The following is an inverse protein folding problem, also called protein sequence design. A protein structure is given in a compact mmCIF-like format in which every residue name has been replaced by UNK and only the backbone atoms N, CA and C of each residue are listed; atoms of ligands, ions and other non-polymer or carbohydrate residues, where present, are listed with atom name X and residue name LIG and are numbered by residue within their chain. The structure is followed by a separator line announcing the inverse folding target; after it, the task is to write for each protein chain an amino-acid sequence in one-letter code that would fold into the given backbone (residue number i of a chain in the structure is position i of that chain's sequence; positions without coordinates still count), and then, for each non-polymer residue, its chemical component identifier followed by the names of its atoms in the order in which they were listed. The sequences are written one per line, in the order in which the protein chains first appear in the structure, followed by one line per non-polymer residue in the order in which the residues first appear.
data_IF_513959203235
#
_entry.id   IF_513959203235
#
_cell.length_a   1.000
_cell.length_b   1.000
_cell.length_c   1.000
_cell.angle_alpha   90.00
_cell.angle_beta   90.00
_cell.angle_gamma   90.00
#
_symmetry.space_group_name_H-M   'P 1'
#
loop_
_entity.id
_entity.type
_entity.pdbx_description
1 polymer ?
#
# COMPACT_ATOMS: atom_id res chain seq x y z
N UNK A 1 -5.04 -15.90 -12.96
CA UNK A 1 -4.91 -16.11 -11.59
C UNK A 1 -4.00 -16.67 -10.98
N UNK A 2 -2.83 -15.71 -10.80
CA UNK A 2 -1.64 -16.52 -9.30
C UNK A 2 -2.80 -17.01 -8.87
N UNK A 3 -2.09 -18.59 -8.14
CA UNK A 3 -3.06 -19.30 -7.04
C UNK A 3 -2.36 -19.12 -5.85
N UNK A 4 -2.61 -18.19 -5.03
CA UNK A 4 -1.64 -18.57 -3.52
C UNK A 4 -2.97 -20.02 -2.57
N UNK A 5 -2.10 -21.05 -2.81
CA UNK A 5 -2.52 -22.13 -2.07
C UNK A 5 -1.85 -22.34 -0.80
N UNK A 6 -1.87 -22.41 0.33
CA UNK A 6 -2.04 -22.17 1.33
C UNK A 6 -0.86 -23.55 1.66
N UNK A 7 0.19 -23.37 1.86
CA UNK A 7 1.64 -24.40 1.86
C UNK A 7 2.34 -23.81 3.19
N UNK A 8 2.21 -25.12 3.53
CA UNK A 8 3.21 -25.17 5.05
C UNK A 8 4.55 -25.72 4.15
N UNK A 9 5.64 -24.63 4.38
CA UNK A 9 6.88 -24.44 3.46
C UNK A 9 7.83 -24.89 4.58
N UNK A 10 7.65 -25.18 5.74
CA UNK A 10 8.50 -26.36 6.73
C UNK A 10 9.94 -25.07 7.03
N UNK A 11 9.93 -23.98 6.96
CA UNK A 11 11.19 -23.57 6.69
C UNK A 11 11.84 -23.64 8.21
N UNK A 12 13.28 -23.98 8.14
CA UNK A 12 14.51 -24.69 9.52
C UNK A 12 15.32 -24.08 9.25
N UNK A 13 16.11 -24.34 10.79
CA UNK A 13 17.22 -23.69 11.12
C UNK A 13 17.02 -21.79 11.47
N UNK A 14 17.52 -21.47 11.32
CA UNK A 14 18.44 -20.01 11.74
C UNK A 14 16.71 -18.84 11.48
N UNK A 15 16.23 -18.97 9.86
CA UNK A 15 15.47 -18.25 9.14
C UNK A 15 14.10 -18.79 10.30
N UNK A 16 13.84 -20.32 10.30
CA UNK A 16 12.59 -20.67 10.87
C UNK A 16 12.58 -20.53 12.10
N UNK A 17 13.78 -20.58 12.55
CA UNK A 17 13.46 -19.79 14.39
C UNK A 17 13.09 -18.51 14.07
N UNK A 18 13.39 -17.77 13.35
CA UNK A 18 13.18 -16.39 13.49
C UNK A 18 11.66 -16.16 13.00
N UNK A 19 11.50 -16.84 12.29
CA UNK A 19 9.98 -16.60 11.60
C UNK A 19 9.00 -17.45 12.53
N UNK A 20 9.14 -18.44 12.94
CA UNK A 20 8.88 -18.97 14.26
C UNK A 20 8.52 -17.99 16.06
N UNK A 21 9.55 -17.46 15.68
CA UNK A 21 9.58 -16.57 17.09
C UNK A 21 9.05 -15.26 16.75
N UNK A 22 8.82 -14.51 15.40
CA UNK A 22 7.78 -14.11 15.34
C UNK A 22 6.62 -14.00 15.24
N UNK A 23 5.80 -15.40 14.53
CA UNK A 23 4.64 -15.88 14.69
C UNK A 23 4.04 -15.86 16.26
N UNK A 24 4.97 -16.52 17.09
CA UNK A 24 4.74 -17.29 18.24
C UNK A 24 4.64 -15.41 19.35
N UNK A 25 5.23 -15.04 19.37
CA UNK A 25 5.92 -13.79 20.50
C UNK A 25 4.89 -11.76 19.51
N UNK A 26 5.08 -11.90 18.17
CA UNK A 26 4.44 -10.72 17.68
C UNK A 26 3.07 -11.35 17.07
N UNK A 27 3.12 -11.73 16.71
CA UNK A 27 1.79 -12.27 15.53
C UNK A 27 0.67 -12.66 16.11
N UNK A 28 0.98 -13.64 16.80
CA UNK A 28 -0.44 -14.40 17.84
C UNK A 28 -0.72 -13.90 18.94
N UNK A 29 -0.13 -12.56 19.15
CA UNK A 29 -0.47 -12.01 20.85
C UNK A 29 -0.84 -10.66 20.16
N UNK A 30 -0.91 -10.10 18.93
CA UNK A 30 -0.74 -8.48 18.41
C UNK A 30 -2.15 -7.73 18.74
N UNK A 31 -3.12 -8.72 19.11
CA UNK A 31 -4.39 -8.08 19.64
C UNK A 31 -4.25 -7.78 21.37
N UNK A 32 -4.09 -8.76 21.78
CA UNK A 32 -3.74 -8.87 23.19
C UNK A 32 -2.62 -7.77 23.68
N UNK A 33 -1.11 -7.41 22.93
CA UNK A 33 -0.50 -6.55 23.17
C UNK A 33 -1.08 -5.26 22.67
N UNK A 34 -1.87 -4.89 21.90
CA UNK A 34 -2.50 -3.70 21.49
C UNK A 34 -4.09 -3.41 21.24
N UNK A 35 -4.12 -3.38 22.95
CA UNK A 35 -5.99 -3.64 22.87
C UNK A 35 -6.38 -2.30 22.41
N UNK A 36 -5.91 -1.38 21.97
CA UNK A 36 -6.62 0.07 20.88
C UNK A 36 -6.43 0.02 19.87
N UNK A 37 -5.77 -1.13 18.92
CA UNK A 37 -5.42 -0.97 17.56
C UNK A 37 -6.47 -0.80 17.26
N UNK A 38 -7.73 -0.82 17.46
CA UNK A 38 -9.35 -0.43 16.97
C UNK A 38 -10.00 0.94 17.15
N UNK A 39 -9.24 1.38 18.48
CA UNK A 39 -10.21 2.29 19.11
C UNK A 39 -10.58 3.76 18.00
N UNK A 40 -9.34 4.12 17.62
CA UNK A 40 -9.85 4.86 16.37
C UNK A 40 -10.27 4.96 15.56
N UNK A 41 -10.95 3.46 14.92
CA UNK A 41 -12.13 2.97 13.91
C UNK A 41 -13.22 2.67 14.54
N UNK A 42 -13.22 2.42 15.61
CA UNK A 42 -14.42 1.89 16.14
C UNK A 42 -15.08 3.52 16.47
N UNK A 43 -14.79 4.60 17.30
CA UNK A 43 -15.49 5.91 17.57
C UNK A 43 -14.27 6.95 16.58
N UNK A 44 -14.56 6.73 15.69
CA UNK A 44 -13.91 7.98 14.45
C UNK A 44 -13.90 9.40 15.30
N UNK A 45 -15.51 9.70 15.21
CA UNK A 45 -16.07 10.87 16.20
C UNK A 45 -15.31 11.44 17.30
N UNK A 46 -15.83 10.65 18.15
CA UNK A 46 -15.01 10.97 19.92
C UNK A 46 -13.77 10.85 20.44
N UNK A 47 -13.11 9.86 19.19
CA UNK A 47 -11.53 9.23 20.42
C UNK A 47 -11.03 10.64 20.33
N UNK A 48 -9.85 10.17 22.29
CA UNK A 48 -9.14 11.06 22.04
C UNK A 48 -8.14 10.78 22.05
N UNK A 49 -7.36 9.86 20.76
CA UNK A 49 -6.06 9.72 20.99
C UNK A 49 -5.18 10.36 19.92
N UNK A 50 -4.12 10.60 20.29
CA UNK A 50 -3.56 11.12 19.35
C UNK A 50 -3.12 10.63 18.15
N UNK A 51 -3.26 11.15 17.05
CA UNK A 51 -3.37 10.05 16.18
C UNK A 51 -2.46 10.73 15.12
N UNK A 52 -1.42 10.25 14.90
CA UNK A 52 -0.23 9.69 13.65
C UNK A 52 -1.51 10.61 11.81
N UNK A 53 -0.90 11.01 11.06
CA UNK A 53 -1.60 11.12 9.96
C UNK A 53 -1.41 10.07 9.21
N UNK A 54 -0.83 8.65 9.45
CA UNK A 54 -0.97 7.62 9.14
C UNK A 54 -1.35 6.50 9.83
N UNK A 55 -2.52 7.22 10.65
CA UNK A 55 -2.67 6.23 11.67
C UNK A 55 -3.81 4.72 11.31
N UNK A 56 -4.26 5.29 10.05
CA UNK A 56 -5.14 3.98 9.21
C UNK A 56 -4.43 3.21 8.81
N UNK A 57 -2.93 3.01 8.64
CA UNK A 57 -2.59 1.80 7.92
C UNK A 57 -2.17 0.53 8.51
N UNK A 58 -1.80 1.04 10.21
CA UNK A 58 -1.53 -0.28 11.02
C UNK A 58 -2.65 -1.48 10.96
N UNK A 59 -3.53 -1.45 11.15
CA UNK A 59 -4.48 -3.03 10.84
C UNK A 59 -4.24 -3.61 9.51
N UNK A 60 -4.19 -2.52 8.91
CA UNK A 60 -3.99 -3.67 7.32
C UNK A 60 -2.74 -3.86 7.28
N UNK A 61 -1.57 -2.78 7.76
CA UNK A 61 0.01 -3.68 7.68
C UNK A 61 -0.39 -5.02 8.38
N UNK A 62 -0.73 -4.64 9.74
CA UNK A 62 -0.71 -6.11 10.42
C UNK A 62 -1.46 -6.85 9.66
N UNK A 63 -2.56 -6.97 9.10
CA UNK A 63 -2.87 -8.03 8.39
C UNK A 63 -2.43 -8.82 7.28
N UNK A 64 -1.88 -8.04 6.75
CA UNK A 64 -1.04 -8.50 5.59
C UNK A 64 0.17 -9.55 6.39
N UNK A 65 1.38 -8.41 6.99
CA UNK A 65 1.66 -9.86 7.78
C UNK A 65 1.65 -11.00 8.23
N UNK A 66 0.27 -10.72 9.12
CA UNK A 66 -0.56 -12.27 9.44
C UNK A 66 -1.10 -13.11 8.22
N UNK A 67 -1.32 -12.59 7.21
CA UNK A 67 -1.77 -13.31 5.81
C UNK A 67 -0.39 -14.26 5.06
N UNK A 68 0.47 -13.48 4.69
CA UNK A 68 2.07 -14.00 5.03
C UNK A 68 2.50 -15.01 5.72
N UNK A 69 2.48 -14.58 6.87
CA UNK A 69 2.41 -15.74 8.36
C UNK A 69 2.00 -17.36 7.83
N UNK A 70 0.82 -16.86 8.23
CA UNK A 70 -0.31 -18.20 8.00
C UNK A 70 0.35 -18.61 6.45
N UNK A 71 -0.23 -18.41 5.66
CA UNK A 71 0.66 -18.45 4.28
C UNK A 71 1.66 -20.00 4.16
N UNK A 72 2.85 -19.07 5.19
CA UNK A 72 3.83 -20.02 5.28
C UNK A 72 3.84 -21.12 6.38
N UNK A 73 2.98 -21.09 7.33
CA UNK A 73 3.18 -22.18 8.33
C UNK A 73 2.01 -22.67 8.59
N UNK A 74 0.80 -22.25 8.02
CA UNK A 74 -0.76 -22.72 8.02
C UNK A 74 -1.02 -23.03 9.53
N UNK A 75 -0.75 -22.14 10.49
CA UNK A 75 -1.14 -22.44 11.87
C UNK A 75 -2.62 -21.69 12.41
N UNK A 76 -3.66 -22.48 13.23
CA UNK A 76 -4.70 -22.25 13.41
C UNK A 76 -4.91 -21.18 14.07
N UNK A 77 -3.91 -21.11 15.18
CA UNK A 77 -3.89 -20.13 16.24
C UNK A 77 -3.50 -18.49 14.91
N UNK A 78 -2.45 -18.56 14.34
CA UNK A 78 -2.36 -17.30 13.83
C UNK A 78 -3.73 -17.24 12.77
N UNK A 79 -4.49 -18.06 12.10
CA UNK A 79 -5.93 -18.22 11.60
C UNK A 79 -6.89 -17.23 12.39
N UNK A 80 -6.94 -17.72 13.75
CA UNK A 80 -7.82 -17.12 14.45
C UNK A 80 -7.75 -15.90 14.85
N UNK A 81 -7.08 -14.99 14.95
CA UNK A 81 -5.69 -13.91 15.19
C UNK A 81 -6.47 -12.84 14.09
N UNK A 82 -6.14 -13.49 12.54
CA UNK A 82 -6.65 -12.61 11.53
C UNK A 82 -7.90 -13.06 11.06
N UNK A 83 -8.56 -13.67 11.51
CA UNK A 83 -10.27 -13.42 11.53
C UNK A 83 -10.48 -12.63 12.20
N UNK A 84 -10.57 -12.47 13.55
CA UNK A 84 -10.30 -11.56 14.83
C UNK A 84 -10.09 -9.96 14.28
N UNK A 85 -9.05 -9.62 13.29
CA UNK A 85 -8.78 -8.56 12.82
C UNK A 85 -9.89 -8.31 11.39
N UNK A 86 -10.51 -9.33 10.90
CA UNK A 86 -10.98 -8.80 10.00
C UNK A 86 -12.31 -8.43 10.56
N UNK A 87 -13.01 -9.23 11.67
CA UNK A 87 -14.21 -9.02 12.30
C UNK A 87 -14.13 -7.51 13.29
N UNK A 88 -13.16 -6.80 13.52
CA UNK A 88 -12.77 -5.86 13.84
C UNK A 88 -13.10 -4.98 13.02
N UNK A 89 -12.72 -5.35 11.83
CA UNK A 89 -12.70 -4.12 10.45
C UNK A 89 -13.75 -3.83 10.19
N UNK A 90 -14.42 -5.20 9.98
CA UNK A 90 -16.32 -5.36 9.55
C UNK A 90 -17.09 -4.67 10.61
N UNK A 91 -16.53 -4.75 11.93
CA UNK A 91 -17.97 -4.20 13.21
C UNK A 91 -17.17 -2.42 12.90
N UNK A 92 -15.87 -1.99 13.06
CA UNK A 92 -15.80 -0.26 12.82
C UNK A 92 -16.50 0.08 11.05
N UNK A 93 -16.55 -0.60 10.34
CA UNK A 93 -16.71 -0.03 9.15
C UNK A 93 -18.12 0.58 8.71
N UNK A 94 -17.87 2.00 8.37
CA UNK A 94 -19.45 2.81 8.57
C UNK A 94 -20.55 2.17 7.50
N UNK A 95 -21.63 2.57 7.41
CA UNK A 95 -22.94 1.97 6.71
C UNK A 95 -22.34 2.52 4.75
N UNK A 96 -21.79 3.70 4.87
CA UNK A 96 -21.40 4.12 3.05
C UNK A 96 -20.44 3.62 3.03
N UNK A 97 -19.57 2.21 3.75
CA UNK A 97 -18.45 1.49 3.73
C UNK A 97 -16.87 2.35 4.35
N UNK A 98 -16.65 3.54 4.48
CA UNK A 98 -15.76 4.35 5.16
C UNK A 98 -14.91 3.40 6.09
N UNK A 99 -13.84 3.06 5.82
CA UNK A 99 -12.98 2.16 6.59
C UNK A 99 -11.40 3.03 7.33
N UNK A 100 -12.00 3.76 8.47
CA UNK A 100 -10.72 4.66 8.70
C UNK A 100 -10.55 5.22 10.21
N UNK A 101 -10.48 5.72 10.69
CA UNK A 101 -9.59 6.39 11.94
C UNK A 101 -10.29 7.89 11.99
N UNK A 102 -10.86 8.37 11.15
CA UNK A 102 -11.40 9.92 11.12
C UNK A 102 -12.21 10.28 10.50
N UNK A 103 -12.73 11.29 11.82
CA UNK A 103 -14.20 11.84 11.72
C UNK A 103 -14.41 12.61 9.87
N UNK A 104 -16.13 12.18 10.21
CA UNK A 104 -16.85 12.42 8.75
C UNK A 104 -16.19 13.88 8.36
N UNK A 105 -16.07 14.89 9.50
CA UNK A 105 -15.87 16.58 9.04
C UNK A 105 -14.50 16.37 8.33
N UNK A 106 -13.71 15.45 8.81
CA UNK A 106 -12.20 15.62 8.09
C UNK A 106 -11.34 14.69 7.26
N UNK A 107 -12.26 13.59 6.78
CA UNK A 107 -12.10 12.58 5.96
C UNK A 107 -11.74 12.91 4.58
N UNK A 108 -10.70 11.94 3.79
CA UNK A 108 -9.92 12.48 2.94
C UNK A 108 -9.68 13.94 2.35
N UNK A 109 -9.81 14.58 1.64
CA UNK A 109 -9.35 16.07 1.71
C UNK A 109 -10.39 16.86 2.35
N UNK A 110 -11.34 16.84 3.18
CA UNK A 110 -12.27 17.45 3.62
C UNK A 110 -11.55 18.58 4.49
N UNK A 111 -10.61 18.35 5.30
CA UNK A 111 -9.60 18.85 6.06
C UNK A 111 -8.80 19.68 5.50
N UNK A 112 -8.07 19.65 4.23
CA UNK A 112 -7.32 20.22 3.21
C UNK A 112 -8.35 21.28 2.61
N UNK A 113 -9.20 20.36 2.52
CA UNK A 113 -10.69 21.98 1.72
C UNK A 113 -10.89 22.75 2.60
N UNK A 114 -11.36 22.52 3.73
CA UNK A 114 -11.62 23.63 5.29
C UNK A 114 -10.55 24.66 5.71
N UNK A 115 -9.18 24.18 5.18
CA UNK A 115 -8.16 25.18 5.63
C UNK A 115 -6.75 24.44 4.68
N UNK A 116 -7.10 25.63 3.54
CA UNK A 116 -5.74 25.09 2.63
C UNK A 116 -4.10 25.30 2.67
N UNK A 117 -4.60 26.51 3.90
CA UNK A 117 -3.15 27.24 3.75
C UNK A 117 -2.61 26.53 5.87
N UNK A 118 -3.42 26.10 6.17
CA UNK A 118 -2.52 25.45 7.56
C UNK A 118 -2.70 23.65 7.23
N UNK A 119 -3.67 23.65 6.70
CA UNK A 119 -4.07 21.94 6.71
C UNK A 119 -2.86 20.96 5.65
N UNK A 120 -2.13 20.53 6.28
CA UNK A 120 -1.28 19.81 4.80
C UNK A 120 -1.75 17.95 4.15
N UNK A 121 -3.01 17.62 5.30
CA UNK A 121 -3.77 17.05 4.82
C UNK A 121 -3.12 15.35 5.73
N UNK A 122 -3.57 14.19 5.23
CA UNK A 122 -2.70 13.10 5.95
C UNK A 122 -3.37 11.93 5.26
N UNK A 123 -3.14 10.77 5.22
CA UNK A 123 -3.08 9.78 4.86
C UNK A 123 -3.76 9.02 4.30
N UNK A 124 -5.22 9.05 4.64
CA UNK A 124 -6.49 8.40 4.88
C UNK A 124 -6.41 7.46 3.74
N UNK A 125 -6.42 7.78 2.69
CA UNK A 125 -6.43 6.99 1.21
C UNK A 125 -5.55 5.76 1.32
N UNK A 126 -4.19 6.12 2.44
CA UNK A 126 -3.15 5.32 2.55
C UNK A 126 -3.92 4.48 2.83
N UNK A 127 -4.37 4.81 4.46
CA UNK A 127 -4.50 4.11 5.45
C UNK A 127 -5.96 2.50 5.02
N UNK A 128 -6.56 3.23 4.60
CA UNK A 128 -7.34 2.52 3.64
C UNK A 128 -6.98 1.46 2.76
N UNK A 129 -5.87 1.79 1.87
CA UNK A 129 -5.23 1.00 0.68
C UNK A 129 -4.68 -0.08 1.58
N UNK A 130 -3.93 0.75 2.92
CA UNK A 130 -3.10 -1.14 3.98
C UNK A 130 -4.47 -1.72 4.48
N UNK A 131 -5.53 -1.60 4.60
CA UNK A 131 -6.49 -2.68 5.04
C UNK A 131 -7.14 -3.36 4.03
N UNK A 132 -7.45 -2.42 2.67
CA UNK A 132 -7.96 -3.40 1.92
C UNK A 132 -6.92 -4.59 0.96
N UNK A 133 -5.61 -3.77 1.47
CA UNK A 133 -5.13 -5.28 1.20
C UNK A 133 -4.39 -6.03 1.69
N UNK A 134 -4.65 -5.99 2.98
CA UNK A 134 -4.61 -6.66 4.14
C UNK A 134 -5.65 -7.56 3.89
N UNK A 135 -7.08 -6.87 4.04
CA UNK A 135 -8.51 -7.94 3.63
C UNK A 135 -8.21 -8.98 2.41
N UNK A 136 -7.81 -8.23 1.45
CA UNK A 136 -7.56 -8.54 -0.34
C UNK A 136 -6.81 -10.21 -0.25
N UNK A 137 -5.39 -10.16 0.56
CA UNK A 137 -4.63 -10.94 0.85
C UNK A 137 -4.92 -11.92 1.91
N UNK A 138 -5.52 -11.88 2.74
CA UNK A 138 -6.16 -12.63 3.63
C UNK A 138 -7.54 -13.34 2.87
N UNK A 139 -8.16 -12.67 2.15
CA UNK A 139 -9.43 -13.46 1.35
C UNK A 139 -8.74 -14.33 0.63
N UNK A 140 -7.39 -13.80 -0.42
CA UNK A 140 -7.11 -15.01 -1.15
C UNK A 140 -6.50 -16.21 -0.49
N UNK A 141 -5.87 -15.71 0.39
CA UNK A 141 -5.06 -17.44 1.38
C UNK A 141 -5.92 -18.49 2.09
N UNK A 142 -7.10 -17.15 2.66
CA UNK A 142 -8.17 -18.04 3.43
C UNK A 142 -9.51 -18.23 2.99
N UNK A 143 -9.68 -17.70 1.52
CA UNK A 143 -10.55 -18.03 1.67
C UNK A 143 -12.03 -16.64 2.40
N UNK A 144 -11.72 -16.05 3.77
CA UNK A 144 -12.86 -15.53 4.18
C UNK A 144 -13.28 -14.26 3.51
N UNK A 145 -15.02 -14.84 3.30
CA UNK A 145 -15.65 -13.74 2.67
C UNK A 145 -15.87 -12.33 3.26
N UNK A 146 -16.22 -12.18 4.38
CA UNK A 146 -16.33 -10.93 4.96
C UNK A 146 -14.81 -10.21 4.78
N UNK A 147 -13.52 -10.32 4.70
CA UNK A 147 -12.53 -9.95 3.79
C UNK A 147 -12.63 -9.29 2.91
N UNK A 148 -13.14 -10.18 1.64
CA UNK A 148 -13.41 -9.63 0.93
C UNK A 148 -14.64 -8.66 0.20
N UNK A 149 -15.89 -8.42 1.30
CA UNK A 149 -16.90 -7.84 1.41
C UNK A 149 -16.61 -6.78 2.18
N UNK A 150 -15.65 -6.26 3.02
CA UNK A 150 -15.61 -4.95 3.86
C UNK A 150 -14.21 -4.38 3.06
N UNK A 151 -13.59 -4.85 1.99
CA UNK A 151 -12.60 -4.35 1.05
C UNK A 151 -13.32 -4.00 -0.01
N UNK A 152 -14.32 -4.52 -0.46
CA UNK A 152 -15.06 -3.72 -1.65
C UNK A 152 -15.90 -2.75 -1.14
N UNK A 153 -16.66 -2.88 -0.01
CA UNK A 153 -17.11 -1.55 0.70
C UNK A 153 -16.28 -0.94 1.08
N UNK A 154 -14.98 -0.51 1.15
CA UNK A 154 -14.15 0.46 1.57
C UNK A 154 -14.05 1.71 0.07
N UNK A 155 -13.48 0.09 -0.82
CA UNK A 155 -12.94 0.89 -2.44
C UNK A 155 -14.32 1.51 -3.00
N UNK A 156 -15.38 0.82 -2.46
CA UNK A 156 -16.46 1.02 -3.51
C UNK A 156 -17.04 2.52 -3.03
N UNK A 157 -16.79 2.99 -1.47
CA UNK A 157 -16.96 4.33 -0.65
C UNK A 157 -15.85 5.25 -1.26
N UNK A 158 -14.38 4.95 -1.07
CA UNK A 158 -13.29 5.76 -2.17
C UNK A 158 -13.51 6.47 -3.81
N UNK A 159 -14.31 5.06 -4.35
CA UNK A 159 -14.87 5.04 -5.46
C UNK A 159 -15.79 6.32 -5.78
N UNK A 160 -16.64 6.24 -4.65
CA UNK A 160 -18.05 6.93 -5.30
C UNK A 160 -17.58 8.39 -4.45
N UNK A 161 -16.39 8.44 -3.75
CA UNK A 161 -16.53 9.87 -3.10
C UNK A 161 -15.48 10.84 -4.06
N UNK A 162 -14.14 10.04 -4.90
CA UNK A 162 -13.32 10.82 -5.68
C UNK A 162 -13.95 10.04 -7.68
N UNK A 163 -14.01 9.22 -7.74
CA UNK A 163 -14.43 9.20 -9.13
C UNK A 163 -15.96 9.43 -9.34
N UNK A 164 -16.71 9.22 -8.78
CA UNK A 164 -18.17 9.05 -9.14
C UNK A 164 -18.22 11.35 -8.83
N UNK A 165 -18.19 10.84 -7.29
CA UNK A 165 -18.40 11.91 -6.84
C UNK A 165 -17.64 13.38 -7.44
N UNK A 166 -16.39 13.36 -9.00
CA UNK A 166 -15.59 14.23 -9.34
C UNK A 166 -14.77 15.19 -8.08
N UNK A 167 -14.17 14.12 -6.88
CA UNK A 167 -12.91 14.61 -6.21
C UNK A 167 -11.91 14.29 -6.52
N UNK A 168 -10.73 14.81 -7.22
CA UNK A 168 -9.25 14.72 -7.46
C UNK A 168 -8.91 14.45 -6.35
N UNK A 169 -8.26 12.85 -6.62
CA UNK A 169 -7.47 12.56 -5.08
C UNK A 169 -6.29 13.32 -4.76
N UNK A 170 -5.76 14.05 -5.86
CA UNK A 170 -4.10 14.92 -5.44
C UNK A 170 -4.73 15.93 -4.54
N UNK A 171 -6.12 16.25 -4.22
CA UNK A 171 -6.82 17.03 -2.98
C UNK A 171 -6.33 16.61 -1.21
N UNK A 172 -5.91 15.90 -1.52
CA UNK A 172 -5.35 15.58 -0.06
C UNK A 172 -4.07 15.79 0.47
N UNK A 173 -2.91 16.35 -0.54
CA UNK A 173 -2.01 16.11 -0.71
C UNK A 173 -1.41 14.98 -0.43
N UNK A 174 0.29 14.72 -0.10
CA UNK A 174 0.63 13.48 0.44
C UNK A 174 0.25 12.36 -0.86
N UNK A 175 0.50 13.15 -2.05
CA UNK A 175 -0.25 12.41 -3.46
C UNK A 175 0.29 11.05 -3.43
N UNK A 176 1.89 10.92 -3.44
CA UNK A 176 2.82 10.07 -3.21
C UNK A 176 1.90 8.80 -2.48
N UNK A 177 1.83 9.09 -1.13
CA UNK A 177 1.11 8.02 -0.45
C UNK A 177 -0.52 7.94 -0.86
N UNK A 178 -1.20 8.73 -0.68
CA UNK A 178 -2.66 8.55 -1.15
C UNK A 178 -3.12 7.55 -2.32
N UNK A 179 -2.29 7.62 -3.72
CA UNK A 179 -2.23 7.53 -4.70
C UNK A 179 -2.49 5.49 -4.95
N UNK A 180 -1.55 4.78 -3.52
CA UNK A 180 -1.56 3.65 -3.31
C UNK A 180 -2.88 3.14 -3.72
N UNK A 181 -4.30 3.76 -3.15
CA UNK A 181 -5.10 3.23 -3.31
C UNK A 181 -5.39 2.71 -4.77
N UNK A 182 -5.10 3.30 -6.18
CA UNK A 182 -4.77 2.68 -7.53
C UNK A 182 -4.71 1.19 -7.31
N UNK A 183 -3.55 0.91 -6.62
CA UNK A 183 -3.06 -1.04 -6.30
C UNK A 183 -4.27 -1.68 -6.14
N UNK A 184 -4.73 -0.70 -5.15
CA UNK A 184 -6.02 -1.58 -4.30
C UNK A 184 -6.99 -2.11 -5.33
N UNK A 185 -7.14 -0.93 -6.40
CA UNK A 185 -8.12 -1.18 -7.23
C UNK A 185 -7.97 -1.98 -8.39
N UNK A 186 -6.86 -1.76 -9.12
CA UNK A 186 -6.59 -3.08 -9.60
C UNK A 186 -6.50 -4.63 -9.25
N UNK A 187 -6.07 -4.37 -7.97
CA UNK A 187 -5.56 -5.80 -7.82
C UNK A 187 -7.55 -6.54 -7.15
N UNK A 188 -8.33 -5.51 -6.67
CA UNK A 188 -10.10 -6.05 -6.59
C UNK A 188 -10.38 -6.33 -7.80
N UNK A 189 -10.19 -5.20 -8.64
CA UNK A 189 -10.62 -5.77 -10.36
C UNK A 189 -10.06 -7.23 -10.80
N UNK A 190 -8.93 -7.41 -10.43
CA UNK A 190 -7.86 -9.41 -10.39
C UNK A 190 -9.08 -10.08 -9.82
N UNK A 191 -9.76 -9.68 -8.48
CA UNK A 191 -10.97 -10.48 -7.81
C UNK A 191 -12.20 -10.20 -8.42
N UNK A 192 -12.59 -9.65 -8.67
CA UNK A 192 -13.83 -9.43 -8.73
C UNK A 192 -14.07 -9.41 -9.84
N UNK A 193 -14.04 -9.01 -11.18
CA UNK A 193 -13.79 -8.35 -12.39
C UNK A 193 -14.78 -7.25 -12.42
N UNK A 194 -15.22 -6.31 -11.51
CA UNK A 194 -15.68 -5.12 -11.53
C UNK A 194 -14.97 -4.11 -12.52
N UNK A 195 -16.14 -3.81 -13.42
CA UNK A 195 -15.15 -3.29 -14.88
C UNK A 195 -15.06 -1.49 -14.36
N UNK A 196 -15.84 -0.79 -12.78
CA UNK A 196 -15.08 0.26 -12.48
C UNK A 196 -13.66 0.20 -11.99
N UNK A 197 -13.25 -0.56 -11.14
CA UNK A 197 -12.30 -0.63 -10.32
C UNK A 197 -11.10 -1.02 -11.45
N UNK A 198 -10.92 -1.38 -12.40
CA UNK A 198 -9.85 -1.39 -13.62
C UNK A 198 -10.08 0.10 -14.10
N UNK A 199 -11.27 0.90 -14.01
CA UNK A 199 -11.29 1.99 -14.92
C UNK A 199 -10.29 3.06 -13.83
N UNK A 200 -10.89 2.70 -12.66
CA UNK A 200 -10.52 3.72 -11.32
C UNK A 200 -9.20 3.48 -11.65
N UNK A 201 -8.38 2.35 -11.45
CA UNK A 201 -6.92 2.43 -11.16
C UNK A 201 -6.25 2.84 -12.26
N UNK A 202 -6.93 3.22 -13.41
CA UNK A 202 -5.90 3.80 -14.83
C UNK A 202 -6.23 5.06 -15.02
N UNK A 203 -7.26 5.46 -14.25
CA UNK A 203 -7.57 7.03 -14.45
C UNK A 203 -6.60 7.85 -13.07
N UNK A 204 -6.65 7.21 -12.11
CA UNK A 204 -5.47 7.27 -11.49
C UNK A 204 -4.19 7.56 -11.93
N UNK A 205 -3.53 6.36 -12.23
CA UNK A 205 -2.25 6.20 -13.17
C UNK A 205 -2.45 7.06 -14.66
N UNK A 206 -3.33 7.39 -15.01
CA UNK A 206 -3.16 8.25 -16.72
C UNK A 206 -2.94 9.63 -16.22
N UNK A 207 -4.10 9.91 -14.94
CA UNK A 207 -4.22 11.65 -15.21
C UNK A 207 -4.08 12.26 -13.95
N UNK A 208 -4.52 11.47 -12.50
CA UNK A 208 -4.23 11.83 -11.09
C UNK A 208 -2.96 12.28 -11.09
N UNK A 209 -1.99 11.62 -10.97
CA UNK A 209 -0.26 11.56 -11.12
C UNK A 209 0.20 12.85 -11.84
N UNK A 210 -0.50 12.99 -12.43
CA UNK A 210 0.27 14.79 -13.40
C UNK A 210 -0.79 15.84 -12.50
N UNK A 211 -1.84 15.55 -11.38
CA UNK A 211 -2.12 16.80 -11.18
C UNK A 211 -1.60 17.79 -10.17
N UNK A 212 -0.65 18.68 -9.83
CA UNK A 212 -0.12 19.19 -8.86
C UNK A 212 -0.56 19.62 -7.40
N UNK A 213 0.08 19.41 -6.55
CA UNK A 213 -0.47 19.07 -5.37
C UNK A 213 0.66 19.98 -4.62
N UNK A 214 0.21 20.31 -3.33
CA UNK A 214 1.19 21.48 -2.57
C UNK A 214 2.22 20.52 -1.51
N UNK A 215 3.36 19.98 -2.01
CA UNK A 215 4.48 19.41 -1.51
C UNK A 215 4.70 19.62 0.17
N UNK A 216 4.30 18.62 0.81
CA UNK A 216 5.13 18.89 2.23
C UNK A 216 6.43 19.63 2.68
N UNK A 217 7.08 18.70 1.99
CA UNK A 217 8.58 19.38 2.19
C UNK A 217 9.31 19.99 1.46
N UNK A 218 9.15 20.16 0.06
CA UNK A 218 9.55 21.69 -0.72
C UNK A 218 8.46 22.85 -0.53
N UNK A 219 7.13 22.84 -0.28
CA UNK A 219 6.55 23.63 0.11
C UNK A 219 5.93 24.39 -0.89
N UNK A 220 6.28 23.44 -2.07
CA UNK A 220 6.04 24.28 -3.81
C UNK A 220 5.01 23.32 -4.26
N UNK A 221 4.21 23.16 -5.32
CA UNK A 221 3.43 22.89 -5.85
C UNK A 221 4.23 22.14 -6.98
N UNK A 222 3.73 20.18 -6.58
CA UNK A 222 4.59 20.00 -7.79
C UNK A 222 3.73 18.68 -8.24
N UNK A 223 3.63 17.71 -9.28
CA UNK A 223 3.20 16.39 -9.25
C UNK A 223 3.88 15.16 -9.01
N UNK A 224 3.84 14.17 -9.33
CA UNK A 224 4.26 12.54 -9.13
C UNK A 224 5.22 12.64 -10.70
N UNK A 225 4.21 12.26 -11.29
CA UNK A 225 4.18 12.26 -13.26
C UNK A 225 4.99 11.42 -13.37
N UNK A 226 5.38 10.24 -12.68
CA UNK A 226 6.36 9.20 -13.00
C UNK A 226 6.18 8.41 -14.14
N UNK A 227 4.93 8.49 -15.23
CA UNK A 227 4.95 8.02 -16.01
C UNK A 227 5.86 9.05 -17.31
N UNK A 228 5.27 10.23 -17.24
CA UNK A 228 6.22 11.23 -18.24
C UNK A 228 7.80 11.46 -17.89
N UNK A 229 8.19 11.04 -16.20
CA UNK A 229 9.46 11.23 -15.78
C UNK A 229 9.93 9.62 -16.72
N UNK A 230 9.64 8.61 -16.86
CA UNK A 230 10.04 7.57 -17.58
C UNK A 230 9.84 7.71 -19.07
N UNK A 231 8.83 8.37 -19.62
CA UNK A 231 8.97 8.65 -20.99
C UNK A 231 10.00 10.06 -21.29
N UNK A 232 10.87 10.34 -20.46
CA UNK A 232 11.95 11.56 -20.32
C UNK A 232 13.44 10.42 -20.52
N UNK A 233 13.28 9.55 -20.00
CA UNK A 233 14.36 8.63 -19.56
C UNK A 233 14.81 9.23 -17.96
N UNK A 234 14.20 9.53 -17.21
CA UNK A 234 14.42 10.11 -15.86
C UNK A 234 14.80 8.70 -14.86
N UNK A 235 15.20 8.98 -13.96
CA UNK A 235 15.32 7.83 -13.00
C UNK A 235 14.62 8.28 -12.11
N UNK A 236 14.05 7.26 -11.02
CA UNK A 236 13.05 7.53 -9.82
C UNK A 236 13.84 9.00 -8.92
N UNK A 237 14.76 8.86 -8.48
CA UNK A 237 15.37 9.80 -7.81
C UNK A 237 14.85 11.22 -8.27
N UNK A 238 14.90 11.44 -9.51
CA UNK A 238 14.69 12.53 -10.19
C UNK A 238 13.66 13.31 -10.74
N UNK A 239 12.50 12.70 -9.94
CA UNK A 239 11.15 12.64 -10.64
C UNK A 239 10.05 13.44 -9.51
N UNK A 240 9.33 13.49 -9.76
CA UNK A 240 8.23 13.96 -8.09
C UNK A 240 8.06 13.15 -7.43
N UNK A 241 8.11 13.14 -5.79
CA UNK A 241 8.38 12.27 -4.70
C UNK A 241 8.70 11.37 -5.07
N UNK A 242 10.22 11.30 -5.05
CA UNK A 242 10.99 9.71 -5.04
C UNK A 242 11.13 9.44 -3.83
N UNK A 243 10.07 9.15 -3.01
CA UNK A 243 9.40 8.70 -1.72
C UNK A 243 9.75 7.03 -1.72
N UNK A 244 9.61 6.48 -0.12
CA UNK A 244 9.54 4.82 -0.38
C UNK A 244 7.83 4.41 -0.51
N UNK A 245 7.46 5.41 -0.08
CA UNK A 245 6.00 5.12 0.23
C UNK A 245 5.19 5.11 -1.56
N UNK A 246 5.76 5.93 -2.42
CA UNK A 246 5.53 5.55 -4.00
C UNK A 246 5.60 4.78 -4.54
N UNK A 247 7.03 3.87 -3.89
CA UNK A 247 7.05 2.18 -4.68
C UNK A 247 5.50 1.62 -4.55
N UNK A 248 4.39 1.63 -3.43
CA UNK A 248 3.29 1.08 -3.24
C UNK A 248 2.25 1.40 -4.54
N UNK A 249 2.23 2.86 -4.94
CA UNK A 249 1.71 3.57 -5.90
C UNK A 249 1.85 2.81 -7.13
N UNK A 250 3.47 2.63 -7.57
CA UNK A 250 3.89 1.93 -8.50
C UNK A 250 3.64 0.40 -8.51
N UNK A 251 3.60 -0.28 -7.79
CA UNK A 251 2.88 -1.78 -7.49
C UNK A 251 1.58 -1.50 -8.95
N UNK A 252 0.77 -0.55 -8.74
CA UNK A 252 -0.07 -0.67 -9.76
C UNK A 252 0.41 -0.94 -11.27
N UNK A 253 1.82 -0.33 -11.36
CA UNK A 253 1.60 -1.08 -12.82
C UNK A 253 1.79 -2.53 -13.27
N UNK A 254 2.47 -3.07 -11.93
CA UNK A 254 2.48 -4.58 -12.32
C UNK A 254 0.84 -5.14 -12.67
N UNK A 255 0.23 -4.46 -11.72
CA UNK A 255 -1.03 -5.61 -11.59
C UNK A 255 -2.17 -4.63 -13.00
N UNK A 256 -1.83 -3.39 -13.97
CA UNK A 256 -2.36 -3.29 -15.07
C UNK A 256 -1.88 -4.01 -15.75
N UNK A 257 -0.30 -3.46 -16.05
CA UNK A 257 0.45 -4.59 -17.40
C UNK A 257 -0.49 -6.18 -16.78
N UNK A 258 -0.09 -7.20 -16.41
CA UNK A 258 -0.69 -8.14 -15.88
C UNK A 258 -2.55 -8.43 -16.46
N UNK A 259 -3.49 -7.49 -15.81
CA UNK A 259 -4.87 -7.64 -16.75
C UNK A 259 -4.76 -7.09 -17.61
N UNK A 260 -4.18 -5.72 -18.54
CA UNK A 260 -4.98 -5.41 -19.49
C UNK A 260 -3.89 -5.70 -20.70
N UNK A 261 -2.33 -6.18 -20.73
CA UNK A 261 -1.16 -6.10 -21.43
C UNK A 261 -1.15 -4.87 -22.10
N UNK A 262 -0.81 -3.69 -21.52
CA UNK A 262 -0.69 -2.33 -21.95
C UNK A 262 1.09 -2.53 -21.70
N UNK A 263 1.95 -2.60 -22.39
CA UNK A 263 3.08 -2.76 -22.79
C UNK A 263 3.54 -0.98 -22.08
N UNK A 264 2.98 0.17 -21.87
CA UNK A 264 3.37 0.97 -21.25
C UNK A 264 3.60 0.81 -20.05
N UNK A 265 2.60 -0.18 -19.15
CA UNK A 265 2.74 -0.01 -17.59
C UNK A 265 3.78 -1.06 -17.46
N UNK A 266 4.16 -1.85 -18.36
CA UNK A 266 5.13 -2.82 -18.02
C UNK A 266 6.72 -2.52 -18.57
N UNK A 267 6.86 -1.34 -19.19
CA UNK A 267 8.09 -0.68 -19.62
C UNK A 267 8.50 0.13 -18.56
N UNK A 268 7.14 0.81 -18.10
CA UNK A 268 7.71 1.72 -16.89
C UNK A 268 7.75 1.14 -15.92
N UNK A 269 7.55 0.16 -15.39
CA UNK A 269 7.93 -0.85 -14.11
C UNK A 269 9.14 -1.06 -14.37
N UNK A 270 9.56 -1.26 -15.43
CA UNK A 270 11.37 -2.36 -15.92
C UNK A 270 12.06 -0.77 -15.71
N UNK A 271 11.75 0.08 -16.38
CA UNK A 271 12.75 1.65 -16.42
C UNK A 271 12.72 1.97 -14.97
N UNK A 272 11.25 1.97 -14.09
CA UNK A 272 11.58 2.74 -12.71
C UNK A 272 12.50 1.44 -11.73
N UNK A 273 12.47 0.17 -12.07
CA UNK A 273 13.28 -0.59 -11.38
C UNK A 273 14.55 -1.10 -11.54
N UNK A 274 15.14 -0.69 -12.83
CA UNK A 274 16.85 -0.18 -13.41
C UNK A 274 17.04 0.97 -12.83
N UNK A 275 16.22 2.07 -12.87
CA UNK A 275 16.78 3.02 -12.79
C UNK A 275 17.09 2.82 -10.89
N UNK A 276 15.74 2.69 -10.04
CA UNK A 276 16.77 2.61 -8.19
C UNK A 276 17.66 1.80 -8.30
N UNK A 277 17.64 0.63 -9.32
CA UNK A 277 19.08 -0.45 -9.03
C UNK A 277 20.17 0.71 -9.32
N UNK A 278 20.20 1.35 -10.41
CA UNK A 278 21.41 1.88 -10.79
C UNK A 278 21.98 3.27 -9.63
N UNK A 279 20.84 3.70 -9.26
CA UNK A 279 20.85 4.92 -8.28
C UNK A 279 20.70 5.52 -6.94
N UNK A 280 19.99 4.85 -6.77
CA UNK A 280 19.38 4.51 -5.55
C UNK A 280 19.75 2.88 -4.28
N UNK A 281 20.49 2.31 -4.91
CA UNK A 281 20.34 0.78 -4.34
C UNK A 281 21.82 0.91 -3.48
N UNK A 282 21.53 0.91 -1.89
CA UNK A 282 22.62 0.71 -1.11
C UNK A 282 23.15 -1.05 -1.05
N UNK A 283 24.50 -1.01 -0.80
CA UNK A 283 25.31 -2.83 -0.51
C UNK A 283 24.79 -3.38 0.44
N UNK A 284 23.80 -2.54 1.26
CA UNK A 284 23.31 -3.27 2.33
C UNK A 284 21.85 -4.22 1.72
N UNK A 285 21.44 -3.67 0.65
CA UNK A 285 20.43 -4.45 0.33
C UNK A 285 19.05 -3.29 0.06
N UNK A 286 19.36 -2.09 1.37
CA UNK A 286 17.89 -1.36 1.00
C UNK A 286 18.48 -0.08 -0.43
N UNK A 287 16.85 0.32 -0.31
CA UNK A 287 16.76 1.51 -1.36
C UNK A 287 16.40 3.08 -0.77
N UNK A 288 17.47 3.43 -0.99
CA UNK A 288 17.38 4.99 -1.01
C UNK A 288 18.12 5.27 0.40
N UNK A 289 18.19 6.39 0.21
CA UNK A 289 18.61 7.38 1.58
C UNK A 289 17.63 8.08 2.60
N UNK A 290 17.26 7.58 4.19
CA UNK A 290 16.38 8.83 4.68
C UNK A 290 15.21 7.94 4.53
N UNK A 291 14.40 8.75 4.11
CA UNK A 291 12.52 8.25 3.30
C UNK A 291 12.39 8.29 1.64
N UNK A 292 13.49 8.27 1.18
CA UNK A 292 13.69 8.02 -0.52
C UNK A 292 14.96 7.74 -1.25
N UNK A 293 14.63 8.01 -2.45
CA UNK A 293 15.73 8.13 -3.27
C UNK A 293 16.39 9.28 -3.49
N UNK A 294 17.49 9.56 -3.49
CA UNK A 294 18.13 10.83 -4.17
C UNK A 294 19.60 10.95 -4.76
N UNK A 295 19.57 9.97 -5.84
CA UNK A 295 20.96 9.20 -6.20
C UNK A 295 22.09 9.32 -5.66
N UNK A 296 22.15 8.62 -4.36
CA UNK A 296 23.30 8.72 -4.22
C UNK A 296 23.25 7.14 -3.36
N UNK A 297 23.68 6.16 -4.02
CA UNK A 297 23.64 4.44 -2.72
C UNK A 297 24.86 4.43 -2.24
N UNK A 298 25.65 5.63 -1.85
CA UNK A 298 26.54 5.83 -0.47
C UNK A 298 26.09 6.63 0.53
N UNK A 299 24.44 7.33 0.37
CA UNK A 299 24.19 8.07 1.46
C UNK A 299 24.29 7.27 2.73
N UNK A 300 23.58 8.23 3.91
CA UNK A 300 23.64 7.57 5.21
C UNK A 300 22.48 6.90 4.89
N UNK A 301 22.35 6.19 6.56
CA UNK A 301 21.77 4.66 6.17
C UNK A 301 20.16 5.09 5.82
N UNK A 302 19.56 3.90 5.84
CA UNK A 302 17.80 3.67 5.41
C UNK A 302 17.23 3.52 5.95
N UNK A 303 15.65 3.57 5.92
CA UNK A 303 14.57 3.33 7.25
C UNK A 303 14.13 1.95 6.61
N UNK A 304 14.12 1.03 7.74
CA UNK A 304 13.09 -0.73 7.31
C UNK A 304 12.34 -0.30 6.37
N UNK A 305 11.35 0.62 6.47
CA UNK A 305 9.96 0.30 5.24
C UNK A 305 10.65 0.97 3.59
N UNK A 306 11.75 1.47 3.78
CA UNK A 306 12.49 1.31 2.46
C UNK A 306 12.40 0.01 2.10
N UNK A 307 13.28 -0.72 2.82
CA UNK A 307 13.67 -2.02 2.37
C UNK A 307 12.05 -3.34 2.09
N UNK A 308 11.33 -3.01 2.76
CA UNK A 308 10.03 -3.92 2.69
C UNK A 308 9.24 -3.37 1.41
N UNK A 309 9.29 -1.62 1.13
CA UNK A 309 8.43 -1.54 -0.03
C UNK A 309 8.93 -2.27 -1.58
N UNK A 310 10.61 -2.38 -1.35
CA UNK A 310 11.68 -2.43 -2.63
C UNK A 310 11.23 -3.87 -2.54
N UNK A 311 11.64 -4.45 -1.45
CA UNK A 311 11.37 -5.88 -1.64
C UNK A 311 9.80 -6.33 -2.39
N UNK A 312 8.71 -5.40 -2.09
CA UNK A 312 7.24 -5.95 -2.64
C UNK A 312 7.40 -5.32 -4.08
N UNK A 313 8.05 -3.99 -4.52
CA UNK A 313 7.84 -3.86 -5.63
C UNK A 313 9.26 -4.80 -6.44
N UNK A 314 9.97 -4.99 -6.20
CA UNK A 314 11.10 -5.98 -6.62
C UNK A 314 10.35 -7.67 -7.27
N UNK A 315 9.13 -8.02 -6.05
CA UNK A 315 8.42 -8.84 -6.25
C UNK A 315 7.63 -9.06 -7.01
N UNK A 316 6.62 -8.20 -7.58
CA UNK A 316 6.48 -7.28 -8.85
C UNK A 316 6.91 -7.36 -9.75
N UNK A 317 8.00 -6.90 -9.73
CA UNK A 317 8.88 -7.28 -10.95
C UNK A 317 9.16 -7.91 -11.27
N UNK A 318 9.46 -8.88 -10.37
CA UNK A 318 10.22 -10.35 -10.99
C UNK A 318 8.91 -11.12 -11.40
N UNK A 319 7.93 -11.56 -10.84
CA UNK A 319 6.85 -12.06 -11.27
C UNK A 319 6.48 -11.48 -13.08
N UNK A 320 6.67 -10.63 -13.11
CA UNK A 320 6.64 -10.02 -14.55
C UNK A 320 7.97 -10.15 -15.44
N UNK A 321 9.17 -9.92 -15.25
CA UNK A 321 10.41 -9.85 -15.78
C UNK A 321 10.68 -11.38 -16.08
N UNK A 322 10.28 -12.25 -15.25
CA UNK A 322 10.66 -13.50 -15.07
C UNK A 322 12.90 -13.49 -15.22
N UNK A 323 13.12 -12.61 -14.81
CA UNK A 323 14.61 -12.18 -14.52
C UNK A 323 15.49 -12.70 -13.42
N UNK A 324 16.54 -13.87 -13.47
CA UNK A 324 16.45 -14.21 -12.07
C UNK A 324 17.29 -13.45 -11.29
N UNK A 325 18.07 -12.45 -11.86
CA UNK A 325 18.70 -11.32 -11.34
C UNK A 325 17.87 -10.53 -10.60
N UNK A 326 16.31 -10.40 -10.58
CA UNK A 326 15.69 -9.73 -9.90
C UNK A 326 15.43 -10.75 -8.56
N UNK A 327 15.71 -12.28 -8.66
CA UNK A 327 15.66 -12.81 -7.41
C UNK A 327 17.03 -13.30 -6.65
N UNK A 328 17.76 -12.81 -7.21
CA UNK A 328 19.30 -12.64 -6.83
C UNK A 328 19.38 -10.84 -5.59
N UNK A 329 18.84 -10.05 -6.28
CA UNK A 329 18.80 -8.67 -5.97
C UNK A 329 17.32 -8.39 -4.32
N UNK A 330 16.64 -9.76 -4.57
CA UNK A 330 15.91 -10.63 -3.38
C UNK A 330 16.10 -10.67 -2.50
N UNK A 331 17.91 -11.68 -2.35
CA UNK A 331 18.40 -12.59 -1.26
C UNK A 331 19.33 -10.96 -0.37
#
# INVERSE_FOLDING_TARGET
MLRNNVTNMNISGAIGDILTANEVNWVQTVLEKNPGLFDAFMDPEHNDLAKTMWHGEFPGKILSGLAQTYLLNNDPKTKEVGDQIVARLKEAQQEDGYLGPWAEAVRFNKDVLSDPENNWGKWDTWGQYHCIYGLCRWYQITGNKDALEVASRALDCIYNYFIAGGNTFASQNWAECNFSISHAFALMYEQTGKQEYLEAAEYIVNEEWKIPYRDFYTKTMLACDWLTGVEKNLAFYEMGQPRWEGLHTLETLAVLYRVTGKEVYGNAMESLWWGIIEHDRHNTGSFGTGEGANGDPYGDGSETCNIVAWTSFTIDYLKMSKNSYVADELE
#
